data_IF_539188936369
#
_entry.id   IF_539188936369
#
_cell.length_a   1.000
_cell.length_b   1.000
_cell.length_c   1.000
_cell.angle_alpha   90.00
_cell.angle_beta   90.00
_cell.angle_gamma   90.00
#
_symmetry.space_group_name_H-M   'P 1'
#
loop_
_entity.id
_entity.type
_entity.pdbx_description
1 polymer ?
#
# COMPACT_ATOMS: atom_id res chain seq x y z
N UNK A 1 -14.10 4.49 -0.66
CA UNK A 1 -14.74 3.03 -0.16
C UNK A 1 -15.63 2.24 -0.69
N UNK A 2 -14.92 1.33 -2.07
CA UNK A 2 -15.22 0.60 -2.75
C UNK A 2 -16.45 -0.04 -1.83
N UNK A 3 -17.65 0.38 -2.05
CA UNK A 3 -18.85 -1.01 -1.31
C UNK A 3 -19.33 -1.67 -2.44
N UNK A 4 -18.86 -3.05 -1.77
CA UNK A 4 -19.47 -4.16 -2.41
C UNK A 4 -20.79 -4.22 -2.37
N UNK A 5 -21.73 -3.63 -3.03
CA UNK A 5 -22.67 -4.28 -3.39
C UNK A 5 -23.15 -4.69 -4.45
N UNK A 6 -23.03 -6.25 -4.26
CA UNK A 6 -23.15 -7.38 -5.71
C UNK A 6 -24.80 -7.92 -5.81
N UNK A 7 -24.68 -7.25 -7.06
CA UNK A 7 -26.33 -6.88 -8.13
C UNK A 7 -26.64 -8.14 -7.59
N UNK A 8 -26.23 -9.42 -7.26
CA UNK A 8 -26.97 -10.64 -7.53
C UNK A 8 -27.33 -11.22 -6.13
N UNK A 9 -28.44 -11.16 -5.73
CA UNK A 9 -29.20 -11.32 -4.51
C UNK A 9 -29.17 -12.86 -4.10
N UNK A 10 -29.29 -13.24 -2.61
CA UNK A 10 -29.67 -13.68 -1.86
C UNK A 10 -29.04 -15.59 -1.92
N UNK A 11 -28.43 -15.61 -2.68
CA UNK A 11 -27.78 -17.42 -2.94
C UNK A 11 -26.50 -17.71 -2.50
N UNK A 12 -25.68 -18.62 -1.82
CA UNK A 12 -24.69 -18.57 -1.64
C UNK A 12 -23.38 -18.50 -0.66
N UNK A 13 -24.18 -18.16 0.77
CA UNK A 13 -23.07 -18.02 1.76
C UNK A 13 -21.96 -19.13 1.66
N UNK A 14 -20.96 -19.48 0.86
CA UNK A 14 -19.91 -20.51 1.19
C UNK A 14 -19.49 -21.10 0.37
N UNK A 15 -19.19 -20.67 -1.10
CA UNK A 15 -18.53 -21.03 -2.43
C UNK A 15 -18.16 -20.24 -3.30
N UNK A 16 -18.47 -19.25 -3.34
CA UNK A 16 -18.30 -18.02 -4.20
C UNK A 16 -16.98 -17.36 -4.14
N UNK A 17 -16.88 -17.14 -2.38
CA UNK A 17 -15.80 -16.31 -1.94
C UNK A 17 -14.47 -16.60 -2.69
N UNK A 18 -13.89 -18.11 -2.51
CA UNK A 18 -12.32 -18.81 -3.11
C UNK A 18 -12.11 -18.33 -4.65
N UNK A 19 -13.28 -17.92 -5.37
CA UNK A 19 -13.40 -17.99 -7.04
C UNK A 19 -12.95 -16.36 -6.98
N UNK A 20 -13.55 -15.66 -6.08
CA UNK A 20 -13.16 -14.50 -6.32
C UNK A 20 -11.73 -13.63 -5.89
N UNK A 21 -11.31 -14.72 -4.46
CA UNK A 21 -10.27 -14.62 -3.73
C UNK A 21 -9.03 -14.93 -4.77
N UNK A 22 -9.29 -15.44 -5.34
CA UNK A 22 -8.61 -16.57 -6.29
C UNK A 22 -7.77 -14.86 -7.58
N UNK A 23 -8.49 -14.06 -7.89
CA UNK A 23 -8.07 -13.18 -8.77
C UNK A 23 -6.93 -12.21 -8.27
N UNK A 24 -5.84 -11.96 -8.77
CA UNK A 24 -4.79 -10.95 -8.55
C UNK A 24 -5.31 -9.36 -8.67
N UNK A 25 -4.74 -8.89 -7.87
CA UNK A 25 -5.32 -6.89 -8.21
C UNK A 25 -4.51 -6.62 -9.93
N UNK A 26 -5.04 -6.56 -10.58
CA UNK A 26 -4.70 -6.16 -11.79
C UNK A 26 -3.88 -4.59 -11.94
N UNK A 27 -4.68 -3.97 -11.17
CA UNK A 27 -4.58 -2.55 -11.04
C UNK A 27 -4.81 -1.78 -9.25
N UNK A 28 -3.44 -1.10 -8.59
CA UNK A 28 -3.36 -0.69 -7.36
C UNK A 28 -3.22 0.47 -7.53
N UNK A 29 -4.22 1.33 -6.28
CA UNK A 29 -3.41 2.66 -6.21
C UNK A 29 -3.72 3.31 -4.35
N UNK A 30 -2.52 3.32 -3.55
CA UNK A 30 -3.01 3.67 -2.44
C UNK A 30 -1.71 4.50 -1.99
N UNK A 31 -2.37 5.53 -1.43
CA UNK A 31 -1.42 6.94 -0.48
C UNK A 31 -1.80 6.25 0.90
N UNK A 32 -0.27 6.21 1.66
CA UNK A 32 -0.19 5.96 2.95
C UNK A 32 1.03 7.02 3.87
N UNK A 33 0.61 6.93 4.70
CA UNK A 33 2.01 7.88 5.79
C UNK A 33 2.61 6.97 6.85
N UNK A 34 3.62 6.88 6.01
CA UNK A 34 4.83 6.04 7.25
C UNK A 34 6.19 6.66 7.73
N UNK A 35 6.10 6.74 9.10
CA UNK A 35 7.25 7.62 9.78
C UNK A 35 7.84 8.91 9.01
N UNK A 36 6.72 9.35 9.07
CA UNK A 36 6.24 10.80 8.84
C UNK A 36 6.66 11.04 6.62
N UNK A 37 6.80 10.37 6.44
CA UNK A 37 6.82 10.49 4.84
C UNK A 37 5.40 9.73 3.85
N UNK A 38 5.20 10.94 3.01
CA UNK A 38 3.79 10.33 2.25
C UNK A 38 4.49 9.35 0.84
N UNK A 39 3.93 8.24 1.26
CA UNK A 39 4.15 7.44 0.20
C UNK A 39 3.18 6.90 -0.83
N UNK A 40 3.10 6.15 -1.62
CA UNK A 40 2.42 5.83 -2.71
C UNK A 40 2.69 4.65 -3.15
N UNK A 41 1.95 3.43 -2.68
CA UNK A 41 1.69 1.81 -3.05
C UNK A 41 1.44 1.34 -4.47
N UNK A 42 2.05 1.40 -5.67
CA UNK A 42 1.57 0.94 -6.82
C UNK A 42 1.50 -0.04 -7.30
N UNK A 43 0.83 -1.02 -8.41
CA UNK A 43 0.71 -2.14 -8.64
C UNK A 43 0.15 -1.79 -10.41
N UNK A 44 0.58 -2.80 -10.93
CA UNK A 44 0.64 -2.85 -12.18
C UNK A 44 0.77 -4.18 -12.95
N UNK A 45 -0.13 -4.85 -13.01
CA UNK A 45 -0.14 -6.21 -13.47
C UNK A 45 0.51 -6.73 -14.94
N UNK A 46 1.13 -7.52 -15.20
CA UNK A 46 2.02 -8.41 -14.26
C UNK A 46 3.39 -8.15 -13.50
N UNK A 47 3.59 -7.05 -13.43
CA UNK A 47 4.49 -6.14 -12.68
C UNK A 47 4.34 -6.48 -11.07
N UNK A 48 5.62 -5.79 -10.35
CA UNK A 48 6.04 -5.77 -9.21
C UNK A 48 5.17 -4.69 -8.77
N UNK A 49 4.71 -4.80 -7.31
CA UNK A 49 4.73 -3.49 -6.65
C UNK A 49 5.60 -2.74 -6.39
N UNK A 50 5.11 -1.55 -6.64
CA UNK A 50 5.86 -0.22 -6.77
C UNK A 50 5.98 0.66 -5.41
N UNK A 51 7.23 0.74 -4.35
CA UNK A 51 6.99 1.98 -3.84
C UNK A 51 7.69 3.58 -3.98
N UNK A 52 6.84 4.30 -3.68
CA UNK A 52 7.03 5.97 -4.20
C UNK A 52 7.06 6.86 -3.06
N UNK A 53 7.83 7.78 -3.17
CA UNK A 53 7.79 8.50 -2.26
C UNK A 53 7.87 10.42 -2.60
N UNK A 54 7.34 10.97 -1.86
CA UNK A 54 6.99 12.63 -2.44
C UNK A 54 8.58 12.81 -2.12
N UNK A 55 9.25 13.82 -3.59
CA UNK A 55 10.42 13.84 -3.39
C UNK A 55 10.77 15.56 -2.80
N UNK A 56 9.37 16.26 -3.19
CA UNK A 56 9.33 17.55 -2.77
C UNK A 56 8.23 17.81 -2.48
N UNK A 57 8.10 18.71 -1.41
CA UNK A 57 7.07 19.00 -0.38
C UNK A 57 6.61 20.60 -1.73
N UNK A 58 5.54 20.63 -1.96
CA UNK A 58 4.55 21.50 -2.66
C UNK A 58 5.08 22.81 -2.25
N UNK A 59 6.35 23.60 -2.61
CA UNK A 59 6.35 24.96 -2.88
C UNK A 59 5.12 25.59 -3.41
N UNK A 60 4.57 26.70 -2.64
CA UNK A 60 3.15 26.96 -2.90
C UNK A 60 3.40 27.68 -4.09
N UNK A 61 2.57 26.96 -5.33
CA UNK A 61 1.94 27.30 -6.72
C UNK A 61 3.08 26.79 -7.17
N UNK A 62 3.71 25.57 -7.48
CA UNK A 62 3.87 24.82 -8.35
C UNK A 62 2.94 23.30 -8.40
N UNK A 63 2.28 23.09 -9.24
CA UNK A 63 0.92 21.59 -9.39
C UNK A 63 1.94 20.07 -9.62
N UNK A 64 3.37 20.14 -9.67
CA UNK A 64 4.06 19.21 -10.17
C UNK A 64 4.74 18.02 -8.66
N UNK A 65 3.80 17.34 -8.12
CA UNK A 65 4.14 16.26 -7.09
C UNK A 65 5.49 15.32 -7.86
N UNK A 66 6.46 15.43 -7.22
CA UNK A 66 7.61 14.84 -8.00
C UNK A 66 7.37 13.37 -6.68
N UNK A 67 7.42 12.17 -7.40
CA UNK A 67 7.29 10.79 -7.14
C UNK A 67 8.45 10.13 -7.31
N UNK A 68 9.33 9.92 -6.64
CA UNK A 68 10.69 8.77 -7.31
C UNK A 68 10.21 7.62 -6.30
N UNK A 69 10.80 6.67 -7.35
CA UNK A 69 10.38 5.43 -6.97
C UNK A 69 11.32 4.81 -5.88
N UNK A 70 10.95 4.39 -4.82
CA UNK A 70 12.18 4.05 -3.29
C UNK A 70 12.54 2.55 -3.20
N UNK A 71 11.43 1.95 -3.86
CA UNK A 71 11.55 0.14 -3.90
C UNK A 71 10.59 -0.64 -4.53
N UNK A 72 10.78 -1.98 -4.80
CA UNK A 72 9.62 -2.91 -5.64
C UNK A 72 9.89 -3.81 -4.37
N UNK A 73 9.03 -4.67 -4.43
CA UNK A 73 8.06 -6.05 -4.57
C UNK A 73 7.60 -6.61 -4.82
N UNK A 74 8.22 -7.99 -5.82
CA UNK A 74 7.71 -8.81 -6.70
C UNK A 74 6.28 -8.96 -6.53
N UNK A 75 5.56 -9.90 -7.19
CA UNK A 75 4.42 -10.39 -6.85
C UNK A 75 5.01 -11.86 -6.71
N UNK A 76 4.13 -12.80 -5.67
CA UNK A 76 4.26 -14.07 -5.36
C UNK A 76 3.16 -14.83 -6.35
N UNK A 77 3.45 -15.43 -7.37
CA UNK A 77 2.58 -16.27 -7.58
C UNK A 77 2.20 -17.54 -7.28
N UNK A 78 2.91 -18.12 -6.62
CA UNK A 78 2.56 -19.35 -6.04
C UNK A 78 3.36 -18.99 -4.26
N UNK A 79 2.00 -19.21 -3.37
CA UNK A 79 2.02 -18.74 -1.85
C UNK A 79 2.95 -19.94 -1.20
N UNK A 80 4.25 -19.92 -0.96
CA UNK A 80 5.02 -20.92 0.00
C UNK A 80 3.93 -21.19 0.99
N UNK A 81 5.16 -22.46 1.33
CA UNK A 81 4.48 -23.17 2.80
C UNK A 81 4.27 -22.41 3.82
N UNK A 82 3.35 -22.66 5.06
CA UNK A 82 3.37 -21.34 5.79
C UNK A 82 2.82 -19.91 5.49
N UNK A 83 2.45 -19.69 4.18
CA UNK A 83 2.31 -18.49 4.05
C UNK A 83 1.20 -17.69 5.42
N UNK A 84 -0.11 -18.09 5.13
CA UNK A 84 -1.31 -18.05 5.90
C UNK A 84 -1.27 -17.61 7.16
N UNK A 85 -0.37 -18.80 7.78
CA UNK A 85 0.27 -18.75 9.10
C UNK A 85 0.75 -17.68 9.64
N UNK A 86 1.97 -17.02 8.86
CA UNK A 86 2.47 -16.10 9.08
C UNK A 86 2.00 -14.86 9.30
N UNK A 87 2.26 -14.07 10.63
CA UNK A 87 1.68 -13.39 11.51
C UNK A 87 1.52 -12.11 10.48
N UNK A 88 2.93 -11.93 9.83
CA UNK A 88 3.02 -10.67 8.96
C UNK A 88 2.06 -10.34 7.68
N UNK A 89 1.77 -11.87 7.37
CA UNK A 89 0.48 -11.60 6.34
C UNK A 89 -1.31 -11.71 6.78
N UNK A 90 -1.24 -11.41 8.22
CA UNK A 90 -2.33 -11.26 8.72
C UNK A 90 -2.90 -9.81 8.70
N UNK A 91 -3.17 -9.29 7.73
CA UNK A 91 -3.88 -7.65 7.91
C UNK A 91 -5.67 -7.58 8.15
N UNK A 92 -6.33 -6.59 8.78
CA UNK A 92 -7.43 -6.41 9.13
C UNK A 92 -8.23 -6.26 8.44
N UNK A 93 -8.08 -6.20 7.33
CA UNK A 93 -8.74 -6.43 5.88
C UNK A 93 -9.31 -7.54 4.95
N UNK A 94 -9.08 -8.61 5.41
CA UNK A 94 -9.07 -9.55 4.63
C UNK A 94 -7.63 -9.87 3.50
N UNK A 95 -8.12 -11.42 2.58
CA UNK A 95 -7.43 -12.09 1.74
C UNK A 95 -6.52 -11.36 0.35
N UNK A 96 -7.69 -9.77 0.53
CA UNK A 96 -7.07 -9.12 -1.13
C UNK A 96 -6.12 -8.43 -0.47
N UNK A 97 -5.63 -8.40 0.55
CA UNK A 97 -4.32 -7.71 0.89
C UNK A 97 -2.95 -8.69 1.01
N UNK A 98 -3.30 -10.08 0.81
CA UNK A 98 -2.36 -11.13 1.09
C UNK A 98 -1.93 -11.82 -0.45
N UNK A 99 -2.09 -10.63 -1.25
CA UNK A 99 -1.33 -10.90 -2.82
C UNK A 99 0.42 -10.43 -2.83
N UNK A 100 1.10 -10.35 -1.75
CA UNK A 100 2.71 -9.86 -1.68
C UNK A 100 2.68 -8.44 -1.59
N UNK A 101 1.87 -7.75 -1.18
CA UNK A 101 1.69 -6.16 -1.19
C UNK A 101 2.70 -5.66 -0.42
N UNK A 102 3.61 -4.79 -0.22
CA UNK A 102 4.51 -4.44 0.35
C UNK A 102 3.67 -4.00 2.15
N UNK A 103 4.17 -4.81 3.58
CA UNK A 103 4.30 -4.59 4.49
C UNK A 103 4.65 -3.21 4.73
N UNK A 104 4.51 -2.71 6.17
CA UNK A 104 4.85 -1.58 6.43
C UNK A 104 5.59 -1.30 7.07
N UNK A 105 6.56 -2.39 7.38
CA UNK A 105 8.17 -2.83 7.35
C UNK A 105 8.52 -3.04 6.32
N UNK A 106 8.43 -3.56 5.38
CA UNK A 106 9.03 -3.52 3.94
C UNK A 106 9.33 -2.02 3.55
N UNK A 107 7.90 -1.42 3.73
CA UNK A 107 7.83 0.34 3.24
C UNK A 107 8.85 1.36 3.92
N UNK A 108 8.98 0.86 5.14
CA UNK A 108 9.68 1.80 6.71
C UNK A 108 11.32 1.40 5.93
N UNK A 109 11.76 0.12 5.40
CA UNK A 109 12.64 -0.05 4.91
C UNK A 109 13.50 0.45 3.78
N UNK A 110 12.59 0.44 2.75
CA UNK A 110 12.43 1.13 1.37
C UNK A 110 12.92 2.46 1.90
N UNK A 111 12.19 3.16 2.78
CA UNK A 111 12.58 4.62 3.09
C UNK A 111 13.81 4.81 3.74
N UNK A 112 14.07 3.95 4.49
CA UNK A 112 15.56 4.06 5.23
C UNK A 112 16.60 3.78 4.59
N UNK A 113 16.56 3.21 3.18
CA UNK A 113 17.09 3.19 2.46
C UNK A 113 17.34 4.17 1.00
N UNK A 114 16.10 5.26 0.89
CA UNK A 114 16.06 5.73 0.16
C UNK A 114 17.53 6.99 0.33
N UNK A 115 17.78 7.25 -1.02
CA UNK A 115 19.29 8.11 -0.77
C UNK A 115 18.35 9.32 -0.17
N UNK A 116 19.27 10.34 0.71
CA UNK A 116 19.20 11.28 1.37
C UNK A 116 17.92 11.26 2.44
N UNK A 117 18.07 9.99 3.13
CA UNK A 117 16.66 9.99 3.74
C UNK A 117 17.49 10.69 5.46
N UNK A 118 16.25 10.95 6.42
CA UNK A 118 17.25 11.26 7.66
C UNK A 118 15.84 11.06 8.53
N UNK A 119 16.45 10.43 9.61
CA UNK A 119 14.63 10.08 10.60
C UNK A 119 14.33 11.15 11.11
N UNK A 120 12.82 11.82 10.70
CA UNK A 120 12.21 12.76 11.40
C UNK A 120 11.72 12.38 12.64
N UNK A 121 12.21 13.50 13.50
CA UNK A 121 11.66 13.39 15.03
C UNK A 121 10.27 12.99 15.29
N UNK A 122 9.45 12.41 16.54
CA UNK A 122 7.98 12.71 16.55
C UNK A 122 7.88 13.60 16.57
N UNK A 123 7.99 15.06 16.35
CA UNK A 123 7.29 16.46 16.33
C UNK A 123 6.90 16.81 14.75
N UNK A 124 7.83 16.34 14.30
CA UNK A 124 7.87 16.57 12.73
C UNK A 124 7.14 15.64 11.54
N UNK A 125 6.95 14.08 12.47
CA UNK A 125 5.85 13.11 11.97
C UNK A 125 4.47 13.49 12.74
N UNK A 126 4.40 13.86 14.07
CA UNK A 126 3.29 14.26 13.90
C UNK A 126 2.48 15.41 13.19
N UNK A 127 3.27 16.44 12.85
CA UNK A 127 3.06 17.46 11.57
C UNK A 127 2.64 17.38 10.35
N UNK A 128 3.57 16.09 9.88
CA UNK A 128 3.36 15.66 8.63
C UNK A 128 2.27 14.67 8.66
N UNK A 129 1.75 14.32 9.51
CA UNK A 129 0.47 13.47 9.53
C UNK A 129 -0.77 14.22 9.73
N UNK A 130 -0.53 15.20 10.64
CA UNK A 130 -2.13 16.08 10.83
C UNK A 130 -1.92 16.92 9.38
N UNK A 131 -1.24 17.20 8.64
CA UNK A 131 -1.25 17.88 7.21
C UNK A 131 -1.48 16.82 6.38
N UNK A 132 -1.42 15.19 6.35
CA UNK A 132 -2.14 14.01 5.54
C UNK A 132 -3.16 13.83 5.73
N UNK A 133 -3.62 13.97 6.92
CA UNK A 133 -5.20 14.30 7.10
C UNK A 133 -5.63 15.00 6.54
N UNK A 134 -5.57 16.74 6.85
CA UNK A 134 -6.30 17.62 5.97
C UNK A 134 -6.42 17.40 4.91
N UNK A 135 -5.27 16.77 3.97
CA UNK A 135 -5.61 16.91 2.57
C UNK A 135 -5.93 15.59 2.18
N UNK A 136 -6.52 14.56 2.58
CA UNK A 136 -7.47 13.64 2.40
C UNK A 136 -8.96 13.09 3.08
N UNK A 137 -9.24 14.19 3.82
CA UNK A 137 -10.32 14.41 4.31
C UNK A 137 -11.38 15.90 3.63
#
# INVERSE_FOLDING_TARGET
>A
QWKRKSDFGFFGRGQQSSFVEAFAPTFFCSNLMVEGDQVRILRSYPGPWRVFMLQNEIQAGEDNLDWGEIGSKNYIEAKPDGWEEDPANKRDGGRLFDHGQPTYQDIAEMIKSAPGYRPKSYAERAAAAFTFIKDTL
#
